data_IF_978886157459
#
_entry.id   IF_978886157459
#
_cell.length_a   1.000
_cell.length_b   1.000
_cell.length_c   1.000
_cell.angle_alpha   90.00
_cell.angle_beta   90.00
_cell.angle_gamma   90.00
#
_symmetry.space_group_name_H-M   'P 1'
#
loop_
_entity.id
_entity.type
_entity.pdbx_description
1 polymer ?
#
# COMPACT_ATOMS: atom_id res chain seq x y z
N UNK A 1 5.42 20.12 5.27
CA UNK A 1 7.08 20.69 4.40
C UNK A 1 6.67 21.41 2.92
N UNK A 2 7.12 22.08 3.04
CA UNK A 2 6.92 23.23 1.46
C UNK A 2 8.10 22.73 0.89
N UNK A 3 7.95 23.04 -0.89
CA UNK A 3 8.77 23.04 -2.21
C UNK A 3 10.43 23.51 -1.48
N UNK A 4 10.10 24.71 -0.63
CA UNK A 4 11.59 25.82 -0.43
C UNK A 4 12.21 24.26 0.50
N UNK A 5 11.93 23.87 1.92
CA UNK A 5 12.58 22.89 2.49
C UNK A 5 12.67 21.58 1.53
N UNK A 6 12.05 20.64 0.72
CA UNK A 6 12.36 19.54 0.08
C UNK A 6 13.68 19.90 -0.81
N UNK A 7 13.89 21.09 -1.53
CA UNK A 7 14.95 21.72 -2.18
C UNK A 7 16.55 22.00 -1.03
N UNK A 8 16.41 22.35 -0.48
CA UNK A 8 17.13 22.21 0.79
C UNK A 8 17.85 21.17 1.25
N UNK A 9 17.40 19.71 1.53
CA UNK A 9 17.39 18.80 1.70
C UNK A 9 17.72 18.01 0.80
N UNK A 10 17.18 18.52 -0.40
CA UNK A 10 17.78 17.45 -1.60
C UNK A 10 19.44 17.78 -2.19
N UNK A 11 19.49 19.38 -1.80
CA UNK A 11 21.03 19.85 -2.10
C UNK A 11 21.92 19.23 -0.72
N UNK A 12 21.79 19.03 0.54
CA UNK A 12 22.24 18.28 1.42
C UNK A 12 22.59 16.87 1.15
N UNK A 13 21.86 16.23 0.76
CA UNK A 13 21.98 15.24 0.03
C UNK A 13 23.20 15.05 -0.88
N UNK A 14 22.79 16.05 -2.01
CA UNK A 14 23.52 15.36 -3.15
C UNK A 14 25.02 16.18 -2.00
N UNK A 15 25.40 16.92 -1.52
CA UNK A 15 26.58 17.41 -0.95
C UNK A 15 27.44 16.20 -0.51
N UNK A 16 26.31 15.10 1.23
CA UNK A 16 26.93 14.08 1.00
C UNK A 16 26.87 12.62 0.21
N UNK A 17 26.10 12.80 -0.46
CA UNK A 17 26.34 11.17 -1.51
C UNK A 17 25.57 11.65 -3.15
N UNK A 18 26.16 12.14 -3.92
CA UNK A 18 25.53 12.34 -4.96
C UNK A 18 24.58 11.34 -6.05
N UNK A 19 25.35 9.88 -5.81
CA UNK A 19 24.71 8.69 -5.51
C UNK A 19 23.12 8.42 -5.66
N UNK A 20 23.24 8.41 -3.76
CA UNK A 20 22.00 8.81 -3.19
C UNK A 20 20.67 10.01 -3.96
N UNK A 21 21.32 11.06 -4.42
CA UNK A 21 20.50 12.04 -4.75
C UNK A 21 19.63 11.25 -5.93
N UNK A 22 20.93 10.80 -7.02
CA UNK A 22 20.09 10.40 -8.35
C UNK A 22 19.51 9.38 -7.94
N UNK A 23 19.81 8.08 -7.03
CA UNK A 23 18.82 7.36 -7.29
C UNK A 23 17.45 7.69 -6.49
N UNK A 24 17.38 9.03 -6.04
CA UNK A 24 16.49 8.60 -5.25
C UNK A 24 14.87 9.95 -5.89
N UNK A 25 16.08 10.95 -7.10
CA UNK A 25 15.42 11.62 -7.73
C UNK A 25 14.64 10.48 -9.56
N UNK A 26 15.82 9.23 -9.41
CA UNK A 26 14.88 8.58 -10.59
C UNK A 26 13.73 7.27 -10.25
N UNK A 27 13.99 7.40 -8.59
CA UNK A 27 12.69 6.40 -8.13
C UNK A 27 11.41 7.21 -8.11
N UNK A 28 11.39 8.89 -8.19
CA UNK A 28 10.16 9.59 -8.60
C UNK A 28 9.94 10.57 -7.11
N UNK A 29 10.54 11.65 -6.83
CA UNK A 29 10.04 12.42 -5.69
C UNK A 29 8.63 12.49 -5.62
N UNK A 30 7.95 12.48 -6.54
CA UNK A 30 6.52 12.40 -6.39
C UNK A 30 5.65 11.58 -5.38
N UNK A 31 6.17 10.27 -5.47
CA UNK A 31 5.63 9.18 -4.75
C UNK A 31 6.30 9.28 -3.32
N UNK A 32 7.51 9.97 -2.68
CA UNK A 32 7.57 10.04 -1.53
C UNK A 32 8.03 11.76 -0.67
N UNK A 33 7.53 12.42 -1.60
CA UNK A 33 8.06 13.37 -1.02
C UNK A 33 6.27 14.21 -0.60
N UNK A 34 5.84 14.31 0.99
CA UNK A 34 4.58 15.20 1.37
C UNK A 34 4.15 16.34 0.10
N UNK A 35 5.47 16.91 -0.09
CA UNK A 35 5.30 18.43 -0.88
C UNK A 35 4.52 18.12 -2.61
N UNK A 36 4.41 17.01 -3.12
CA UNK A 36 4.02 16.40 -4.49
C UNK A 36 3.29 15.30 -3.98
N UNK A 37 2.38 14.90 -2.80
CA UNK A 37 1.47 13.76 -2.40
C UNK A 37 0.12 14.83 -2.67
N UNK A 38 -1.04 15.47 -3.29
CA UNK A 38 -1.56 15.72 -3.14
C UNK A 38 -2.96 15.29 -1.65
N UNK A 39 -3.02 16.52 -1.57
CA UNK A 39 -3.80 17.20 -0.24
C UNK A 39 -5.31 16.58 -0.11
N UNK A 40 -5.41 16.10 -1.23
CA UNK A 40 -7.08 15.97 -1.63
C UNK A 40 -7.28 14.57 -1.43
N UNK A 41 -8.35 14.31 -0.69
CA UNK A 41 -7.90 12.77 -0.26
C UNK A 41 -8.78 12.17 -1.02
N UNK A 42 -8.10 11.49 -2.35
CA UNK A 42 -9.28 10.40 -3.55
C UNK A 42 -9.76 9.55 -3.28
N UNK A 43 -10.00 9.59 -1.66
CA UNK A 43 -10.88 8.13 -0.97
C UNK A 43 -11.51 8.69 0.07
N UNK A 44 -12.74 8.06 -0.02
CA UNK A 44 -13.22 8.17 1.73
C UNK A 44 -13.21 7.25 2.65
N UNK A 45 -12.15 6.84 2.44
CA UNK A 45 -12.01 5.73 3.04
C UNK A 45 -11.38 6.10 4.37
N UNK A 46 -11.23 7.03 5.13
CA UNK A 46 -10.45 7.76 6.09
C UNK A 46 -10.92 6.40 7.22
N UNK A 47 -11.21 5.39 7.47
CA UNK A 47 -11.13 4.13 8.23
C UNK A 47 -9.91 3.55 8.23
N UNK A 48 -10.03 3.39 10.23
CA UNK A 48 -9.10 2.14 10.44
C UNK A 48 -8.76 0.80 10.17
N UNK A 49 -10.25 0.27 9.38
CA UNK A 49 -10.52 -0.99 8.99
C UNK A 49 -9.26 -1.71 7.77
N UNK A 50 -8.78 -0.73 7.49
CA UNK A 50 -7.56 -1.42 7.06
C UNK A 50 -6.71 -1.87 7.58
N UNK A 51 -6.15 -1.46 8.35
CA UNK A 51 -4.95 -1.42 9.60
C UNK A 51 -5.50 -2.76 10.37
N UNK A 52 -6.97 -2.42 10.90
CA UNK A 52 -8.06 -3.48 11.81
C UNK A 52 -7.39 -4.79 11.17
N UNK A 53 -8.36 -4.90 10.09
CA UNK A 53 -8.65 -5.82 9.26
C UNK A 53 -6.64 -6.73 8.99
N UNK A 54 -6.11 -5.53 9.03
CA UNK A 54 -4.52 -6.27 8.48
C UNK A 54 -4.33 -7.00 9.84
N UNK A 55 -4.38 -6.26 11.15
CA UNK A 55 -3.86 -6.76 12.25
C UNK A 55 -4.58 -7.98 12.84
N UNK A 56 -5.91 -8.22 12.66
CA UNK A 56 -6.70 -9.36 12.89
C UNK A 56 -6.12 -10.19 12.11
N UNK A 57 -5.53 -10.22 10.59
CA UNK A 57 -5.17 -11.18 9.85
C UNK A 57 -3.91 -11.74 10.05
N UNK A 58 -2.87 -11.02 10.45
CA UNK A 58 -1.68 -11.58 10.82
C UNK A 58 -1.34 -11.81 12.74
N UNK A 59 -2.49 -11.72 13.23
CA UNK A 59 -2.90 -11.97 14.52
C UNK A 59 -2.15 -13.33 15.20
N UNK A 60 -2.39 -14.56 14.60
CA UNK A 60 -1.66 -15.40 14.65
C UNK A 60 -0.38 -15.79 14.83
N UNK A 61 0.27 -15.05 13.14
CA UNK A 61 1.95 -15.38 12.83
C UNK A 61 2.12 -14.66 13.82
N UNK A 62 1.82 -13.69 14.57
CA UNK A 62 2.85 -12.71 15.31
C UNK A 62 3.09 -13.09 16.51
N UNK A 63 2.12 -14.67 17.16
CA UNK A 63 2.29 -15.15 18.50
C UNK A 63 3.79 -15.90 18.55
N UNK A 64 4.49 -16.02 17.21
CA UNK A 64 5.28 -17.07 16.70
C UNK A 64 6.49 -16.46 16.64
N UNK A 65 7.98 -17.33 17.11
CA UNK A 65 9.11 -16.43 16.48
C UNK A 65 9.32 -15.82 15.16
N UNK A 66 10.51 -15.12 15.18
CA UNK A 66 10.58 -14.18 13.93
C UNK A 66 10.33 -14.72 12.61
N UNK A 67 11.52 -16.01 12.15
CA UNK A 67 11.24 -16.49 11.10
C UNK A 67 10.34 -17.27 10.94
N UNK A 68 9.49 -17.95 12.04
CA UNK A 68 8.06 -18.82 11.58
C UNK A 68 6.72 -17.56 11.61
N UNK A 69 7.13 -16.59 11.95
CA UNK A 69 5.68 -15.21 11.21
C UNK A 69 5.92 -14.55 10.36
N UNK A 70 6.93 -14.18 9.91
CA UNK A 70 7.77 -13.91 8.70
C UNK A 70 7.42 -15.01 7.48
N UNK A 71 7.27 -15.95 7.74
CA UNK A 71 7.01 -17.41 6.86
C UNK A 71 5.86 -17.79 6.57
N UNK A 72 5.26 -17.94 8.02
CA UNK A 72 3.51 -17.33 7.71
C UNK A 72 3.00 -16.56 7.10
N UNK A 73 3.13 -15.10 7.33
CA UNK A 73 2.84 -14.07 6.96
C UNK A 73 2.65 -14.26 5.32
N UNK A 74 4.29 -14.38 4.61
CA UNK A 74 4.57 -14.76 3.45
C UNK A 74 3.41 -15.88 2.53
N UNK A 75 3.37 -16.69 3.55
CA UNK A 75 2.25 -18.35 2.78
C UNK A 75 0.79 -17.25 2.60
N UNK A 76 0.44 -16.88 3.83
CA UNK A 76 -0.87 -16.14 4.24
C UNK A 76 -0.94 -15.42 3.35
N UNK A 77 0.05 -14.20 2.64
CA UNK A 77 0.09 -13.52 1.19
C UNK A 77 -0.22 -14.10 -0.04
N UNK A 78 0.60 -15.01 -0.34
CA UNK A 78 0.51 -15.61 -1.31
C UNK A 78 -0.75 -16.96 -1.83
N UNK A 79 -1.21 -17.29 -0.56
CA UNK A 79 -2.73 -17.72 -0.73
C UNK A 79 -3.87 -17.08 -0.99
N UNK A 80 -3.36 -16.06 -0.43
CA UNK A 80 -4.75 -14.72 -0.45
C UNK A 80 -4.73 -14.13 -2.04
N UNK A 81 -3.81 -13.96 -2.62
CA UNK A 81 -2.96 -13.47 -3.96
C UNK A 81 -3.46 -14.56 -5.10
N UNK A 82 -3.49 -15.39 -4.86
CA UNK A 82 -3.81 -16.52 -5.62
C UNK A 82 -5.46 -16.94 -5.46
N UNK A 83 -5.67 -16.58 -4.39
CA UNK A 83 -7.62 -17.14 -4.33
C UNK A 83 -8.26 -16.21 -5.10
N UNK A 84 -7.52 -14.70 -5.32
CA UNK A 84 -8.03 -13.41 -6.21
C UNK A 84 -7.94 -13.25 -6.69
N UNK A 85 -6.82 -13.89 -7.95
CA UNK A 85 -6.56 -13.96 -8.84
C UNK A 85 -7.39 -15.33 -9.59
N UNK A 86 -7.45 -15.81 -8.90
CA UNK A 86 -8.93 -17.19 -9.55
C UNK A 86 -9.80 -16.76 -9.64
N UNK A 87 -10.32 -15.94 -8.53
CA UNK A 87 -12.21 -15.32 -8.71
C UNK A 87 -11.80 -14.32 -9.61
N UNK A 88 -10.89 -13.56 -10.07
CA UNK A 88 -11.15 -12.77 -11.01
C UNK A 88 -11.05 -13.33 -12.08
N UNK A 89 -10.29 -14.43 -12.75
CA UNK A 89 -10.04 -15.11 -13.71
C UNK A 89 -11.31 -16.00 -14.05
N UNK A 90 -12.09 -15.86 -13.27
CA UNK A 90 -13.50 -16.60 -13.81
C UNK A 90 -14.82 -15.75 -13.18
N UNK A 91 -14.68 -14.72 -13.50
CA UNK A 91 -15.46 -13.41 -13.21
C UNK A 91 -15.43 -12.70 -14.91
N UNK A 92 -16.45 -12.91 -15.42
CA UNK A 92 -16.73 -11.98 -16.52
C UNK A 92 -17.47 -10.87 -16.67
N UNK A 93 -17.82 -9.97 -15.27
CA UNK A 93 -18.98 -8.89 -15.30
C UNK A 93 -18.29 -7.89 -15.08
N UNK A 94 -18.18 -6.76 -15.61
CA UNK A 94 -17.55 -5.29 -15.30
C UNK A 94 -17.74 -4.94 -14.00
N UNK A 95 -18.57 -5.07 -13.25
CA UNK A 95 -18.79 -4.96 -12.02
C UNK A 95 -18.15 -6.04 -10.68
N UNK A 96 -17.03 -5.98 -10.02
CA UNK A 96 -16.80 -6.86 -8.80
C UNK A 96 -17.70 -7.33 -8.08
N UNK A 97 -17.84 -8.99 -7.85
CA UNK A 97 -19.17 -9.48 -7.48
C UNK A 97 -19.65 -8.89 -6.04
N UNK A 98 -18.24 -8.36 -5.02
CA UNK A 98 -19.09 -7.61 -3.50
C UNK A 98 -19.81 -6.69 -3.85
N UNK A 99 -19.40 -5.85 -4.87
CA UNK A 99 -19.70 -4.19 -5.33
C UNK A 99 -21.23 -4.76 -6.13
N UNK A 100 -21.28 -5.47 -6.96
CA UNK A 100 -23.01 -5.88 -7.43
C UNK A 100 -23.63 -6.36 -6.59
N UNK A 101 -23.08 -7.21 -5.28
CA UNK A 101 -24.06 -7.53 -4.50
C UNK A 101 -24.78 -6.38 -3.06
N UNK A 102 -23.83 -5.58 -3.04
CA UNK A 102 -24.53 -4.16 -2.59
C UNK A 102 -25.49 -3.23 -3.24
N UNK A 103 -25.04 -3.22 -4.45
CA UNK A 103 -25.85 -2.76 -5.62
C UNK A 103 -27.45 -3.43 -5.27
N UNK A 104 -27.06 -4.43 -5.69
CA UNK A 104 -28.19 -5.46 -5.87
C UNK A 104 -29.63 -5.55 -4.25
N UNK A 105 -28.98 -4.94 -2.81
CA UNK A 105 -29.45 -4.82 -1.61
C UNK A 105 -30.15 -3.32 -1.70
N UNK A 106 -29.48 -2.68 -2.59
CA UNK A 106 -30.01 -1.39 -2.45
C UNK A 106 -31.16 -1.35 -3.21
N UNK A 107 -31.75 -1.94 -4.49
CA UNK A 107 -32.91 -1.36 -4.93
C UNK A 107 -33.77 -2.51 -3.91
#
# INVERSE_FOLDING_TARGET
MGESELNRVLTELAATSQQAHDSLIATGLKKFCQTHVSTVCKSDNVTNNISETFNAYILKARSKPIIDMLEETRRMMMQRMYMKREMVSKWSGDICPNIRRKLEKSK
#
